data_IF_153375416954
#
_entry.id   IF_153375416954
#
_cell.length_a   1.000
_cell.length_b   1.000
_cell.length_c   1.000
_cell.angle_alpha   90.00
_cell.angle_beta   90.00
_cell.angle_gamma   90.00
#
_symmetry.space_group_name_H-M   'P 1'
#
loop_
_entity.id
_entity.type
_entity.pdbx_description
1 polymer ?
#
# COMPACT_ATOMS: atom_id res chain seq x y z
N UNK A 1 18.39 -26.96 25.75
CA UNK A 1 17.51 -27.22 24.31
C UNK A 1 16.44 -26.55 25.02
N UNK A 2 16.07 -25.77 24.60
CA UNK A 2 14.69 -24.16 25.25
C UNK A 2 13.70 -25.04 24.56
N UNK A 3 12.59 -25.03 25.37
CA UNK A 3 11.27 -25.25 24.91
C UNK A 3 10.41 -24.72 23.30
N UNK A 4 10.36 -25.52 21.93
CA UNK A 4 9.77 -24.73 21.15
C UNK A 4 9.05 -23.99 21.64
N UNK A 5 9.18 -22.55 21.03
CA UNK A 5 8.09 -21.33 21.21
C UNK A 5 6.96 -22.41 21.15
N UNK A 6 5.88 -21.92 21.76
CA UNK A 6 4.80 -22.60 21.20
C UNK A 6 4.28 -21.08 20.14
N UNK A 7 3.47 -21.92 19.25
CA UNK A 7 2.82 -20.94 18.37
C UNK A 7 1.87 -19.45 18.80
N UNK A 8 1.38 -19.93 20.02
CA UNK A 8 0.34 -18.99 20.46
C UNK A 8 1.46 -18.11 20.72
N UNK A 9 2.88 -18.34 21.16
CA UNK A 9 4.03 -16.95 21.60
C UNK A 9 4.70 -16.47 20.57
N UNK A 10 4.66 -16.82 19.65
CA UNK A 10 5.30 -16.44 18.13
C UNK A 10 4.14 -15.31 17.65
N UNK A 11 2.87 -15.80 17.54
CA UNK A 11 1.73 -15.22 16.88
C UNK A 11 1.32 -13.92 18.08
N UNK A 12 1.72 -14.08 19.22
CA UNK A 12 1.25 -12.88 20.48
C UNK A 12 2.19 -12.07 19.76
N UNK A 13 4.13 -12.39 20.00
CA UNK A 13 4.92 -11.98 19.35
C UNK A 13 5.05 -11.01 17.98
N UNK A 14 4.45 -11.62 16.91
CA UNK A 14 4.13 -11.30 15.37
C UNK A 14 3.19 -9.52 15.89
N UNK A 15 1.87 -10.15 16.43
CA UNK A 15 1.54 -9.02 16.36
C UNK A 15 1.81 -7.68 17.56
N UNK A 16 2.33 -7.95 18.65
CA UNK A 16 3.18 -7.16 19.06
C UNK A 16 4.43 -6.28 18.28
N UNK A 17 5.15 -6.93 17.62
CA UNK A 17 5.84 -6.03 16.92
C UNK A 17 4.98 -5.57 15.60
N UNK A 18 4.30 -6.09 14.86
CA UNK A 18 3.22 -5.30 13.77
C UNK A 18 2.89 -4.02 14.47
N UNK A 19 2.16 -3.93 15.70
CA UNK A 19 1.68 -2.80 16.52
C UNK A 19 3.00 -1.42 16.49
N UNK A 20 3.97 -2.19 16.95
CA UNK A 20 5.34 -1.23 17.59
C UNK A 20 5.91 -1.08 16.06
N UNK A 21 6.13 -1.98 14.89
CA UNK A 21 6.33 -1.27 13.60
C UNK A 21 5.23 0.12 13.04
N UNK A 22 3.63 -0.49 13.14
CA UNK A 22 3.02 1.09 12.92
C UNK A 22 3.07 2.04 13.32
N UNK A 23 3.35 1.85 14.55
CA UNK A 23 3.41 3.22 15.59
C UNK A 23 4.75 3.99 14.93
N UNK A 24 5.90 3.09 15.03
CA UNK A 24 7.08 3.80 14.54
C UNK A 24 6.90 4.15 12.65
N UNK A 25 6.33 3.73 11.94
CA UNK A 25 6.05 4.48 10.93
C UNK A 25 5.24 5.11 10.74
N UNK A 26 4.24 5.73 11.52
CA UNK A 26 3.45 6.57 11.31
C UNK A 26 4.11 7.88 12.45
N UNK A 27 4.84 7.42 13.35
CA UNK A 27 6.01 8.57 13.70
C UNK A 27 7.12 9.23 12.47
N UNK A 28 7.54 7.99 11.98
CA UNK A 28 8.40 8.63 10.93
C UNK A 28 7.64 9.51 10.08
N UNK A 29 6.22 8.87 9.04
CA UNK A 29 5.72 9.66 8.27
C UNK A 29 5.59 11.20 8.85
N UNK A 30 5.15 11.52 10.37
CA UNK A 30 5.30 12.63 11.13
C UNK A 30 6.68 13.66 10.56
N UNK A 31 7.63 13.29 10.95
CA UNK A 31 9.05 13.34 10.30
C UNK A 31 9.37 13.72 8.68
N UNK A 32 9.08 13.09 7.67
CA UNK A 32 8.82 13.41 6.87
C UNK A 32 7.94 14.24 6.56
N UNK A 33 6.77 14.80 7.13
CA UNK A 33 5.97 15.48 6.74
C UNK A 33 6.89 17.07 6.82
N UNK A 34 7.37 17.02 8.03
CA UNK A 34 7.83 18.08 9.07
C UNK A 34 9.51 18.25 8.11
N UNK A 35 10.14 17.59 7.66
CA UNK A 35 11.04 17.70 7.02
C UNK A 35 12.20 18.00 7.97
N UNK A 36 12.21 17.17 9.36
CA UNK A 36 12.96 16.88 10.43
C UNK A 36 14.44 16.14 10.11
N UNK A 37 15.48 16.41 9.53
CA UNK A 37 16.17 16.18 9.06
C UNK A 37 17.65 15.81 10.24
N UNK A 38 17.63 15.52 11.47
CA UNK A 38 18.21 15.15 12.27
C UNK A 38 18.12 14.04 13.43
N UNK A 39 16.76 13.37 13.09
CA UNK A 39 16.64 12.19 13.73
C UNK A 39 16.38 11.14 12.68
N UNK A 40 16.64 11.32 11.14
CA UNK A 40 16.08 10.10 10.11
C UNK A 40 16.97 9.78 10.77
N UNK A 41 18.12 8.52 10.25
CA UNK A 41 18.74 7.84 10.44
C UNK A 41 18.44 6.45 11.48
N UNK A 42 18.02 7.48 13.01
CA UNK A 42 18.21 6.35 14.17
C UNK A 42 16.54 6.21 14.03
N UNK A 43 15.84 6.72 13.44
CA UNK A 43 14.29 6.11 12.90
C UNK A 43 14.21 5.10 11.88
N UNK A 44 14.84 5.35 11.06
CA UNK A 44 15.07 4.39 10.19
C UNK A 44 15.61 2.83 10.12
N UNK A 45 16.76 3.16 11.20
CA UNK A 45 17.70 1.97 11.39
C UNK A 45 16.80 1.03 12.80
N UNK A 46 15.80 1.69 13.50
CA UNK A 46 14.76 1.52 14.24
C UNK A 46 13.90 0.30 13.51
N UNK A 47 13.35 1.42 12.35
CA UNK A 47 11.92 0.31 11.45
C UNK A 47 13.01 -1.20 11.01
N UNK A 48 14.18 -0.74 10.22
CA UNK A 48 14.56 -1.68 9.77
C UNK A 48 15.16 -3.24 10.68
N UNK A 49 15.24 -2.58 12.05
CA UNK A 49 15.37 -3.66 13.15
C UNK A 49 14.14 -4.81 13.49
N UNK A 50 13.11 -3.40 13.24
CA UNK A 50 11.89 -3.87 13.53
C UNK A 50 10.77 -5.29 12.54
N UNK A 51 11.40 -4.79 11.19
CA UNK A 51 11.01 -5.55 10.23
C UNK A 51 12.05 -6.63 10.22
N UNK A 52 12.51 -6.74 10.13
CA UNK A 52 14.07 -8.08 10.53
C UNK A 52 13.35 -9.18 11.21
N UNK A 53 13.29 -8.44 12.69
CA UNK A 53 12.80 -9.30 13.94
C UNK A 53 11.24 -9.87 13.43
N UNK A 54 10.10 -8.82 13.05
CA UNK A 54 9.27 -9.35 12.22
C UNK A 54 9.15 -10.57 11.64
N UNK A 55 9.89 -10.09 10.18
CA UNK A 55 10.49 -11.48 9.51
C UNK A 55 11.11 -12.78 9.84
N UNK A 56 12.40 -12.74 10.94
CA UNK A 56 12.19 -14.10 11.54
C UNK A 56 11.45 -14.68 12.04
N UNK A 57 10.28 -13.60 12.96
CA UNK A 57 8.91 -14.50 13.39
C UNK A 57 8.14 -15.50 12.89
N UNK A 58 8.10 -14.62 11.65
CA UNK A 58 7.08 -15.34 10.46
C UNK A 58 7.48 -16.36 9.63
N UNK A 59 8.83 -16.41 9.68
CA UNK A 59 10.00 -17.35 9.20
C UNK A 59 9.94 -18.89 10.50
N UNK A 60 9.89 -18.81 11.57
CA UNK A 60 9.67 -19.48 12.73
C UNK A 60 8.40 -20.19 12.16
N UNK A 61 7.71 -18.86 12.49
CA UNK A 61 5.38 -19.50 12.27
C UNK A 61 6.01 -20.56 11.01
N UNK A 62 6.39 -20.53 9.99
CA UNK A 62 6.16 -20.46 8.38
C UNK A 62 7.01 -22.36 8.85
N UNK A 63 7.85 -22.76 9.30
CA UNK A 63 8.45 -23.71 9.45
C UNK A 63 7.37 -24.48 10.80
N UNK A 64 6.69 -24.17 11.59
CA UNK A 64 5.33 -24.38 12.31
C UNK A 64 4.62 -25.46 11.41
N UNK A 65 4.18 -24.19 10.30
CA UNK A 65 2.88 -24.65 9.60
C UNK A 65 3.36 -25.94 8.30
N UNK A 66 4.72 -25.85 8.10
CA UNK A 66 5.53 -26.73 7.44
C UNK A 66 5.20 -28.16 7.89
N UNK A 67 5.51 -28.01 9.12
CA UNK A 67 5.59 -29.44 10.17
C UNK A 67 4.47 -30.30 10.30
N UNK A 68 3.42 -29.99 10.18
CA UNK A 68 2.30 -30.99 10.34
C UNK A 68 1.10 -29.46 11.11
N UNK A 69 1.32 -28.85 10.69
CA UNK A 69 -0.04 -27.84 11.18
C UNK A 69 -1.54 -27.52 10.19
N UNK A 70 -2.41 -27.26 11.20
CA UNK A 70 -3.52 -27.03 11.13
C UNK A 70 -3.91 -25.83 9.69
N UNK A 71 -4.64 -26.33 9.02
CA UNK A 71 -5.29 -25.05 7.75
C UNK A 71 -5.12 -23.91 8.66
N UNK A 72 -5.71 -23.62 9.57
CA UNK A 72 -5.52 -22.83 10.60
C UNK A 72 -4.64 -21.68 10.71
N UNK A 73 -3.58 -22.56 10.58
CA UNK A 73 -2.02 -21.89 11.14
C UNK A 73 -1.24 -21.24 9.98
N UNK A 74 -2.10 -22.06 8.72
CA UNK A 74 -1.50 -21.75 7.38
C UNK A 74 -2.19 -20.11 7.21
N UNK A 75 -3.78 -20.18 7.33
CA UNK A 75 -3.99 -18.77 7.44
C UNK A 75 -4.19 -18.02 7.55
N UNK A 76 -3.47 -18.12 9.39
CA UNK A 76 -2.81 -16.60 10.19
C UNK A 76 -1.70 -17.04 9.88
N UNK A 77 -1.06 -17.32 9.39
CA UNK A 77 0.75 -16.99 8.09
C UNK A 77 0.38 -16.04 7.43
N UNK A 78 -0.20 -16.44 6.69
CA UNK A 78 -0.55 -16.20 5.25
C UNK A 78 -1.08 -14.15 5.84
N UNK A 79 -1.77 -14.17 6.20
CA UNK A 79 -1.80 -12.44 7.20
C UNK A 79 -0.68 -12.41 7.71
N UNK A 80 -0.07 -12.40 8.08
CA UNK A 80 0.89 -12.10 9.20
C UNK A 80 1.89 -11.65 8.00
N UNK A 81 2.38 -12.06 6.91
CA UNK A 81 2.99 -11.83 5.92
C UNK A 81 2.81 -11.30 5.30
N UNK A 82 1.22 -10.62 4.83
CA UNK A 82 0.52 -9.66 3.90
C UNK A 82 1.23 -8.98 4.79
N UNK A 83 0.69 -8.21 6.12
CA UNK A 83 0.85 -7.27 6.91
C UNK A 83 2.48 -6.81 7.01
N UNK A 84 3.29 -8.01 6.64
CA UNK A 84 4.57 -7.57 6.81
C UNK A 84 5.22 -7.16 5.58
N UNK A 85 4.66 -7.79 4.43
CA UNK A 85 4.73 -7.24 2.62
C UNK A 85 4.24 -5.73 2.72
N UNK A 86 3.29 -5.48 3.19
CA UNK A 86 2.64 -3.82 3.03
C UNK A 86 2.95 -3.19 4.26
N UNK A 87 3.55 -3.40 5.31
CA UNK A 87 4.31 -2.46 6.14
C UNK A 87 5.93 -2.22 5.64
N UNK A 88 6.54 -3.05 4.78
CA UNK A 88 7.79 -3.11 3.78
C UNK A 88 7.45 -1.94 3.08
N UNK A 89 6.57 -2.79 2.67
CA UNK A 89 6.02 -1.53 1.20
C UNK A 89 6.31 -0.05 1.68
N UNK A 90 5.39 0.41 2.72
CA UNK A 90 4.59 1.79 3.21
C UNK A 90 6.32 2.46 3.44
N UNK A 91 6.87 1.23 4.19
CA UNK A 91 8.71 2.12 4.96
C UNK A 91 9.48 2.24 3.44
N UNK A 92 9.37 1.56 2.46
CA UNK A 92 10.06 1.91 1.24
C UNK A 92 9.75 3.20 0.91
N UNK A 93 8.45 3.23 -0.01
CA UNK A 93 7.41 4.07 0.28
C UNK A 93 8.14 5.39 0.69
N UNK A 94 7.96 5.83 2.06
CA UNK A 94 8.43 7.05 2.83
C UNK A 94 9.64 6.89 2.87
N UNK A 95 10.41 6.34 2.61
CA UNK A 95 12.28 6.47 2.68
C UNK A 95 12.15 7.26 1.24
N UNK A 96 12.04 6.46 0.62
CA UNK A 96 12.03 7.56 -1.17
C UNK A 96 11.23 8.69 -0.76
N UNK A 97 10.16 8.91 -0.45
CA UNK A 97 9.68 10.15 -0.51
C UNK A 97 10.23 11.26 0.32
N UNK A 98 11.09 10.71 2.01
CA UNK A 98 11.81 11.76 2.35
C UNK A 98 13.14 12.01 1.97
N UNK A 99 13.49 11.15 1.32
CA UNK A 99 15.08 11.44 0.82
C UNK A 99 14.66 12.37 -0.61
N UNK A 100 13.18 12.68 -1.12
CA UNK A 100 13.45 13.15 -1.99
C UNK A 100 12.98 14.79 -1.80
N UNK A 101 12.78 14.73 -0.86
CA UNK A 101 11.92 15.97 -0.22
C UNK A 101 13.69 16.63 0.67
N UNK A 102 14.81 15.78 1.41
CA UNK A 102 15.56 16.40 1.58
C UNK A 102 16.28 16.63 0.79
N UNK A 103 16.87 16.24 -0.43
CA UNK A 103 17.03 16.89 -1.30
C UNK A 103 16.53 18.03 -2.07
N UNK A 104 15.43 18.60 -2.27
CA UNK A 104 14.76 19.13 -2.58
C UNK A 104 15.29 20.52 -1.26
N UNK A 105 14.99 20.12 -0.13
CA UNK A 105 15.27 20.91 0.56
C UNK A 105 17.13 21.53 1.14
N UNK A 106 17.68 20.75 0.52
CA UNK A 106 19.74 20.38 0.48
C UNK A 106 19.68 22.07 -0.53
N UNK A 107 18.90 21.52 -1.66
CA UNK A 107 19.04 22.74 -2.95
C UNK A 107 18.49 23.87 -2.45
N UNK A 108 17.05 23.87 -1.88
CA UNK A 108 16.97 25.64 -1.33
C UNK A 108 17.89 26.39 -0.63
N UNK A 109 18.17 25.61 0.40
CA UNK A 109 19.36 25.96 1.36
C UNK A 109 20.12 26.11 0.67
N UNK A 110 21.09 25.70 0.03
CA UNK A 110 22.33 25.88 -1.09
C UNK A 110 21.99 27.18 -1.44
N UNK A 111 20.65 27.57 -2.57
CA UNK A 111 20.29 28.34 -2.90
C UNK A 111 19.95 29.74 -2.59
N UNK A 112 19.65 29.45 -1.15
CA UNK A 112 19.72 30.48 -0.24
C UNK A 112 20.34 31.07 0.29
N UNK A 113 21.62 29.99 0.75
CA UNK A 113 23.04 30.56 1.07
C UNK A 113 23.92 31.46 -0.07
N UNK A 114 23.50 30.65 -1.07
CA UNK A 114 24.22 31.41 -2.47
C UNK A 114 23.43 32.98 -2.18
N UNK A 115 22.36 33.44 -2.22
CA UNK A 115 21.64 34.39 -2.58
C UNK A 115 22.00 35.32 -1.08
N UNK A 116 22.11 34.76 0.45
CA UNK A 116 22.77 35.63 1.27
C UNK A 116 23.96 35.79 0.87
N UNK A 117 25.14 35.34 1.00
CA UNK A 117 26.55 36.28 0.22
C UNK A 117 26.50 37.02 -0.51
N UNK A 118 25.51 36.38 -1.88
CA UNK A 118 25.60 37.86 -2.76
C UNK A 118 25.10 39.14 -2.16
N UNK A 119 24.17 38.84 -1.17
CA UNK A 119 23.65 40.23 -0.19
C UNK A 119 24.86 40.77 0.24
N UNK A 120 25.34 40.16 1.70
CA UNK A 120 26.20 40.35 1.82
C UNK A 120 27.47 40.79 1.49
N UNK A 121 28.55 40.57 0.12
CA UNK A 121 29.27 41.00 -1.02
C UNK A 121 28.61 42.26 -1.22
N UNK A 122 27.36 42.63 -2.00
CA UNK A 122 27.02 43.93 -2.35
C UNK A 122 26.83 44.91 -0.97
N UNK A 123 26.46 45.05 0.24
CA UNK A 123 26.78 45.79 1.24
C UNK A 123 27.36 46.64 1.17
N UNK A 124 28.73 46.17 0.82
CA UNK A 124 29.98 46.96 0.54
C UNK A 124 29.43 48.18 -0.64
N UNK A 125 29.07 47.88 -1.35
CA UNK A 125 29.19 48.87 -2.64
C UNK A 125 27.57 49.88 -2.69
N UNK A 126 27.57 51.28 -2.61
CA UNK A 126 26.36 51.74 -3.07
C UNK A 126 25.39 51.65 -4.62
N UNK A 127 25.04 50.21 -4.58
CA UNK A 127 24.23 50.34 -6.11
C UNK A 127 22.81 50.09 -5.95
N UNK A 128 22.05 50.73 -4.88
CA UNK A 128 20.64 50.15 -3.93
C UNK A 128 19.53 50.27 -5.44
N UNK A 129 19.24 51.34 -6.65
CA UNK A 129 18.56 51.08 -7.78
C UNK A 129 18.53 50.30 -8.93
N UNK A 130 19.78 50.44 -9.53
CA UNK A 130 19.81 49.32 -10.52
C UNK A 130 19.94 48.33 -10.87
N UNK A 131 20.55 48.26 -9.69
CA UNK A 131 21.12 46.90 -8.89
C UNK A 131 19.47 46.42 -8.65
N UNK A 132 18.22 46.69 -7.88
CA UNK A 132 17.05 46.64 -7.95
C UNK A 132 15.94 46.50 -9.37
N UNK A 133 16.33 46.86 -10.46
CA UNK A 133 15.80 47.07 -11.73
C UNK A 133 16.40 45.56 -12.33
N UNK A 134 17.71 45.05 -12.46
CA UNK A 134 18.23 43.96 -13.03
C UNK A 134 17.80 42.47 -11.57
N UNK A 135 17.56 42.68 -10.95
CA UNK A 135 16.55 41.90 -9.83
C UNK A 135 15.02 41.39 -10.25
N UNK A 136 14.41 42.54 -10.52
CA UNK A 136 12.98 42.54 -11.05
C UNK A 136 13.01 42.25 -12.12
N UNK A 137 14.09 42.24 -13.08
CA UNK A 137 13.97 42.07 -14.57
C UNK A 137 14.77 39.88 -14.74
N UNK A 138 15.13 39.97 -13.97
CA UNK A 138 15.74 38.73 -13.44
C UNK A 138 14.62 37.50 -13.36
N UNK A 139 13.98 38.52 -11.94
CA UNK A 139 12.31 37.69 -11.51
C UNK A 139 11.31 37.55 -12.81
N UNK A 140 10.95 38.60 -13.36
CA UNK A 140 10.02 38.82 -14.21
C UNK A 140 10.51 37.73 -15.64
N UNK A 141 12.12 37.67 -16.02
CA UNK A 141 12.09 36.70 -16.92
C UNK A 141 12.28 35.31 -16.00
N UNK A 142 12.83 34.74 -14.94
CA UNK A 142 12.31 33.72 -14.20
C UNK A 142 10.48 33.26 -14.67
N UNK A 143 9.59 33.89 -14.15
CA UNK A 143 8.11 33.82 -13.98
C UNK A 143 7.70 33.84 -15.75
N UNK A 144 8.36 34.49 -16.58
CA UNK A 144 8.07 34.02 -17.77
C UNK A 144 8.57 32.98 -17.90
N UNK A 145 9.37 32.66 -17.89
CA UNK A 145 9.79 30.76 -18.23
C UNK A 145 9.00 29.70 -17.82
N UNK A 146 8.46 30.18 -16.53
CA UNK A 146 7.46 29.17 -15.35
C UNK A 146 6.36 29.43 -15.97
N UNK A 147 5.87 30.38 -16.41
CA UNK A 147 4.54 30.40 -17.92
C UNK A 147 4.60 29.46 -18.89
N UNK A 148 5.58 29.52 -19.44
CA UNK A 148 5.93 29.05 -20.67
C UNK A 148 5.77 26.95 -19.92
N UNK A 149 6.30 26.93 -18.91
CA UNK A 149 5.88 25.30 -18.88
C UNK A 149 5.36 24.95 -18.21
N UNK A 150 4.37 26.31 -16.97
CA UNK A 150 2.54 26.17 -17.15
C UNK A 150 1.87 25.71 -18.66
N UNK A 151 2.02 26.51 -19.39
CA UNK A 151 1.40 26.64 -20.61
C UNK A 151 1.63 25.19 -21.57
N UNK A 152 2.74 24.32 -21.38
CA UNK A 152 3.22 23.63 -22.19
C UNK A 152 2.49 21.85 -21.51
N UNK A 153 2.79 22.37 -19.96
CA UNK A 153 2.00 20.98 -19.22
C UNK A 153 0.63 21.05 -19.32
N UNK A 154 0.23 22.24 -19.99
CA UNK A 154 -1.65 22.59 -19.83
C UNK A 154 -2.31 21.90 -20.98
N UNK A 155 -1.19 22.36 -22.17
CA UNK A 155 -1.28 21.89 -23.40
C UNK A 155 -1.34 20.23 -23.42
N UNK A 156 0.16 19.47 -23.03
CA UNK A 156 -0.02 18.00 -22.95
C UNK A 156 -1.45 17.62 -21.78
N UNK A 157 -1.75 17.85 -20.98
CA UNK A 157 -3.23 17.77 -20.19
C UNK A 157 -4.08 17.53 -21.13
N UNK A 158 -4.34 18.85 -21.67
CA UNK A 158 -5.37 18.62 -22.81
C UNK A 158 -5.40 17.72 -23.89
N UNK A 159 -4.24 17.39 -24.22
CA UNK A 159 -3.91 16.37 -25.28
C UNK A 159 -4.28 14.82 -24.42
N UNK A 160 -3.80 14.65 -23.01
CA UNK A 160 -4.55 13.58 -22.81
C UNK A 160 -6.08 13.41 -21.90
N UNK A 161 -6.52 14.70 -21.94
CA UNK A 161 -7.78 14.50 -21.64
C UNK A 161 -8.70 14.43 -23.07
N UNK A 162 -8.42 15.12 -23.89
CA UNK A 162 -9.11 14.62 -25.54
C UNK A 162 -8.78 12.83 -25.94
N UNK A 163 -7.74 12.38 -25.68
CA UNK A 163 -7.05 11.23 -25.95
C UNK A 163 -8.14 10.49 -24.98
N UNK A 164 -8.06 10.74 -23.49
CA UNK A 164 -8.89 9.74 -22.63
C UNK A 164 -10.53 9.76 -23.30
N UNK A 165 -10.64 10.90 -23.34
CA UNK A 165 -12.47 11.30 -24.38
C UNK A 165 -12.91 10.79 -25.67
N UNK A 166 -11.48 10.32 -26.44
CA UNK A 166 -11.47 9.09 -26.91
C UNK A 166 -11.87 7.45 -27.27
N UNK A 167 -10.80 7.55 -25.68
CA UNK A 167 -11.20 6.14 -25.14
C UNK A 167 -12.50 6.02 -24.51
N UNK A 168 -13.20 7.07 -24.05
CA UNK A 168 -14.37 6.73 -23.50
C UNK A 168 -15.78 6.51 -24.57
N UNK A 169 -15.18 7.11 -25.64
CA UNK A 169 -15.95 6.90 -27.07
C UNK A 169 -16.11 5.39 -27.04
N UNK A 170 -14.83 4.69 -27.30
CA UNK A 170 -14.42 3.50 -27.44
C UNK A 170 -15.09 2.41 -26.70
N UNK A 171 -15.01 2.71 -25.15
CA UNK A 171 -15.52 2.06 -24.16
C UNK A 171 -17.28 1.44 -24.15
N UNK A 172 -17.96 2.83 -24.51
CA UNK A 172 -19.23 2.88 -24.49
C UNK A 172 -19.62 1.44 -25.78
N UNK A 173 -18.83 1.65 -26.95
CA UNK A 173 -19.00 0.62 -27.63
C UNK A 173 -18.85 -0.59 -27.46
N UNK A 174 -17.51 -1.08 -26.68
CA UNK A 174 -17.36 -2.40 -25.76
C UNK A 174 -18.00 -2.71 -24.97
N UNK A 175 -19.05 -1.80 -23.71
CA UNK A 175 -19.95 -2.23 -22.67
C UNK A 175 -21.34 -2.59 -23.61
N UNK A 176 -21.54 -1.73 -25.22
CA UNK A 176 -22.74 -2.31 -25.22
C UNK A 176 -22.68 -3.58 -25.63
N UNK A 177 -21.21 -4.21 -26.50
CA UNK A 177 -20.86 -5.73 -26.75
C UNK A 177 -21.02 -6.69 -25.82
N UNK A 178 -20.71 -6.09 -24.11
CA UNK A 178 -20.64 -6.74 -23.25
C UNK A 178 -22.14 -7.49 -22.63
N UNK A 179 -23.07 -5.98 -22.68
CA UNK A 179 -24.64 -6.21 -22.43
C UNK A 179 -25.12 -7.59 -23.34
N UNK A 180 -24.54 -7.84 -24.20
CA UNK A 180 -25.13 -9.07 -25.11
C UNK A 180 -24.30 -10.60 -24.97
N UNK A 181 -23.53 -10.69 -24.07
CA UNK A 181 -23.09 -11.52 -23.49
C UNK A 181 -23.44 -11.98 -21.82
N UNK A 182 -24.20 -11.01 -20.99
CA UNK A 182 -24.78 -11.08 -20.14
C UNK A 182 -25.30 -12.10 -19.49
N UNK A 183 -26.71 -12.60 -20.40
CA UNK A 183 -27.69 -13.45 -20.07
C UNK A 183 -27.10 -14.99 -20.30
N UNK A 184 -25.92 -15.24 -20.61
CA UNK A 184 -25.33 -16.45 -20.55
C UNK A 184 -24.61 -17.13 -19.34
N UNK A 185 -24.38 -16.29 -18.36
CA UNK A 185 -23.89 -16.42 -16.67
C UNK A 185 -24.69 -16.81 -15.98
N UNK A 186 -26.43 -16.45 -16.48
CA UNK A 186 -26.63 -16.85 -15.24
C UNK A 186 -27.46 -18.34 -15.48
N UNK A 187 -27.27 -19.11 -15.99
CA UNK A 187 -27.23 -20.81 -16.67
C UNK A 187 -25.70 -21.46 -16.26
N UNK A 188 -24.76 -20.52 -16.18
CA UNK A 188 -23.91 -21.66 -15.33
C UNK A 188 -23.76 -21.56 -13.81
N UNK A 189 -24.09 -20.31 -13.05
CA UNK A 189 -24.51 -20.17 -11.89
C UNK A 189 -25.69 -21.32 -11.35
N UNK A 190 -27.03 -21.02 -12.11
CA UNK A 190 -27.84 -22.35 -11.77
C UNK A 190 -27.30 -23.27 -11.86
N UNK A 191 -26.80 -23.94 -12.82
CA UNK A 191 -26.14 -24.97 -13.03
C UNK A 191 -25.47 -25.97 -12.02
N UNK A 192 -24.35 -24.98 -11.15
CA UNK A 192 -23.95 -24.81 -10.11
C UNK A 192 -24.69 -25.35 -8.72
N UNK A 193 -25.37 -24.33 -8.85
CA UNK A 193 -26.17 -24.65 -7.16
C UNK A 193 -27.46 -26.29 -7.63
N UNK A 194 -27.82 -26.74 -8.66
CA UNK A 194 -28.58 -27.77 -8.51
C UNK A 194 -27.64 -28.57 -8.28
N UNK A 195 -26.31 -29.36 -8.71
CA UNK A 195 -25.66 -30.19 -8.06
C UNK A 195 -25.60 -30.75 -6.38
N UNK A 196 -24.99 -29.79 -6.02
CA UNK A 196 -25.02 -29.53 -4.48
C UNK A 196 -26.19 -30.12 -3.61
N UNK A 197 -27.37 -29.23 -4.09
CA UNK A 197 -28.58 -29.69 -3.59
C UNK A 197 -29.48 -31.34 -3.90
N UNK A 198 -28.94 -31.46 -4.70
CA UNK A 198 -29.43 -33.18 -5.23
C UNK A 198 -28.61 -34.34 -3.83
N UNK A 199 -26.82 -34.06 -3.71
CA UNK A 199 -26.73 -34.54 -2.69
C UNK A 199 -27.42 -34.92 -1.33
N UNK A 200 -27.45 -33.43 -0.86
CA UNK A 200 -28.46 -32.91 0.61
C UNK A 200 -29.84 -33.73 0.79
N UNK A 201 -30.51 -33.69 -0.51
CA UNK A 201 -31.55 -34.46 -0.86
C UNK A 201 -31.60 -35.95 -0.11
N UNK A 202 -30.68 -36.31 -0.92
CA UNK A 202 -30.70 -37.74 -1.07
C UNK A 202 -30.28 -38.30 0.10
N UNK A 203 -29.43 -37.93 1.03
CA UNK A 203 -29.05 -37.87 1.87
C UNK A 203 -29.41 -37.86 3.56
N UNK A 204 -30.52 -36.64 3.34
CA UNK A 204 -31.34 -36.63 4.31
C UNK A 204 -32.32 -37.76 4.12
N UNK A 205 -32.74 -38.18 2.82
CA UNK A 205 -33.94 -39.63 2.48
C UNK A 205 -33.20 -40.26 3.01
N UNK A 206 -32.16 -40.80 3.02
CA UNK A 206 -31.35 -41.84 3.39
C UNK A 206 -31.64 -42.02 4.87
N UNK A 207 -31.22 -41.02 5.74
CA UNK A 207 -31.51 -41.16 7.43
C UNK A 207 -32.42 -40.99 7.35
N UNK A 208 -33.65 -40.43 6.99
CA UNK A 208 -34.93 -40.53 7.62
C UNK A 208 -35.66 -41.78 7.84
N UNK A 209 -35.44 -42.88 6.43
CA UNK A 209 -35.14 -44.45 6.85
C UNK A 209 -34.78 -45.25 7.11
N UNK A 210 -33.76 -45.06 7.40
CA UNK A 210 -32.85 -45.39 8.17
C UNK A 210 -33.37 -45.73 9.96
N UNK A 211 -33.66 -44.24 10.00
CA UNK A 211 -34.34 -43.56 11.60
C UNK A 211 -35.75 -44.51 11.62
N UNK A 212 -36.32 -44.49 10.40
CA UNK A 212 -38.34 -45.03 10.57
C UNK A 212 -38.42 -46.72 10.65
N UNK A 213 -37.29 -47.21 10.16
CA UNK A 213 -37.03 -48.52 10.40
C UNK A 213 -36.83 -48.91 11.52
N UNK A 214 -35.62 -48.29 11.94
CA UNK A 214 -35.27 -48.84 13.35
C UNK A 214 -35.92 -48.28 14.29
N UNK A 215 -37.06 -47.24 14.33
CA UNK A 215 -38.38 -47.07 15.34
C UNK A 215 -39.47 -47.80 15.05
N UNK A 216 -39.49 -48.57 14.00
CA UNK A 216 -40.51 -49.85 13.35
C UNK A 216 -39.97 -51.03 14.35
N UNK A 217 -38.97 -51.52 14.41
CA UNK A 217 -38.11 -52.65 14.89
C UNK A 217 -37.77 -52.55 16.58
N UNK A 218 -37.82 -51.32 16.93
CA UNK A 218 -38.07 -51.20 18.34
C UNK A 218 -39.54 -50.95 19.14
N UNK A 219 -40.27 -51.16 18.18
CA UNK A 219 -41.91 -50.99 18.55
C UNK A 219 -42.28 -52.09 18.05
N UNK A 220 -41.73 -52.70 17.54
CA UNK A 220 -42.17 -54.81 17.52
C UNK A 220 -41.03 -55.61 18.41
N UNK A 221 -40.60 -54.91 19.31
CA UNK A 221 -39.79 -55.82 20.01
C UNK A 221 -40.15 -55.53 21.47
#
# INVERSE_FOLDING_TARGET
MDPPSSWDSLRKQARKLEAQLDEQIHSYRKLVTKVDLSNDKEAESRIEQLLMQLKQVNVEMQSWATSGGSEIFSHTLTRHQEILEDLTQEFGWLRSSYKTKKEHASLLDDFREFDRSRLNIEDGSGGSYEQTLLKERASLHRSSAQIDSVVSQAQETLNTLVFQRSVFGGISGKIGNIGSRLPNINGILSSIKKKKSMDTIILSLVASLCMFLMLIYWWSK
#
